data_IF_418311688340
#
_entry.id   IF_418311688340
#
_cell.length_a   1.000
_cell.length_b   1.000
_cell.length_c   1.000
_cell.angle_alpha   90.00
_cell.angle_beta   90.00
_cell.angle_gamma   90.00
#
_symmetry.space_group_name_H-M   'P 1'
#
loop_
_entity.id
_entity.type
_entity.pdbx_description
1 polymer ?
#
# COMPACT_ATOMS: atom_id res chain seq x y z
N UNK A 1 -19.64 -17.76 -46.76
CA UNK A 1 -21.24 -18.21 -47.13
C UNK A 1 -21.26 -19.01 -46.20
N UNK A 2 -22.65 -18.47 -45.14
CA UNK A 2 -23.27 -19.02 -43.92
C UNK A 2 -24.56 -18.26 -43.82
N UNK A 3 -25.40 -18.24 -44.68
CA UNK A 3 -26.57 -17.47 -44.47
C UNK A 3 -27.74 -18.44 -43.50
N UNK A 4 -27.99 -18.40 -42.19
CA UNK A 4 -29.42 -18.55 -41.77
C UNK A 4 -29.81 -16.95 -40.96
N UNK A 5 -30.75 -16.17 -41.85
CA UNK A 5 -32.53 -16.40 -41.98
C UNK A 5 -33.61 -16.63 -40.45
N UNK A 6 -33.78 -15.37 -40.22
CA UNK A 6 -34.57 -15.17 -39.85
C UNK A 6 -35.88 -15.77 -39.40
N UNK A 7 -36.57 -15.79 -37.96
CA UNK A 7 -38.49 -16.22 -37.72
C UNK A 7 -38.34 -15.97 -36.31
N UNK A 8 -39.61 -15.69 -35.63
CA UNK A 8 -40.90 -14.49 -36.14
C UNK A 8 -41.25 -14.34 -34.81
N UNK A 9 -42.12 -12.96 -33.83
CA UNK A 9 -42.35 -12.28 -33.03
C UNK A 9 -43.42 -13.18 -32.60
N UNK A 10 -43.89 -13.41 -31.53
CA UNK A 10 -45.57 -13.39 -30.49
C UNK A 10 -45.38 -12.64 -29.83
N UNK A 11 -46.43 -11.34 -29.96
CA UNK A 11 -47.23 -10.21 -29.07
C UNK A 11 -48.08 -11.13 -28.44
N UNK A 12 -48.45 -10.94 -27.27
CA UNK A 12 -49.90 -10.41 -26.53
C UNK A 12 -49.96 -11.27 -25.04
N UNK A 13 -50.21 -9.43 -24.69
CA UNK A 13 -51.08 -9.19 -24.08
C UNK A 13 -51.75 -9.88 -22.48
N UNK A 14 -51.34 -9.66 -21.61
CA UNK A 14 -52.05 -10.42 -20.18
C UNK A 14 -51.84 -9.02 -19.03
N UNK A 15 -52.96 -8.60 -19.07
CA UNK A 15 -53.39 -7.23 -17.52
C UNK A 15 -53.57 -8.10 -16.62
N UNK A 16 -53.41 -8.06 -15.45
CA UNK A 16 -53.64 -8.04 -14.47
C UNK A 16 -53.21 -7.08 -13.29
N UNK A 17 -54.05 -6.31 -13.13
CA UNK A 17 -54.09 -5.26 -11.77
C UNK A 17 -54.95 -6.35 -10.98
N UNK A 18 -53.89 -6.69 -10.05
CA UNK A 18 -54.47 -7.18 -8.39
C UNK A 18 -53.97 -6.27 -7.43
N UNK A 19 -54.82 -4.78 -6.85
CA UNK A 19 -54.77 -4.58 -5.67
C UNK A 19 -54.99 -5.84 -4.72
N UNK A 20 -53.56 -6.34 -3.75
CA UNK A 20 -53.92 -6.63 -2.19
C UNK A 20 -53.43 -5.52 -1.22
N UNK A 21 -54.73 -4.75 -0.42
CA UNK A 21 -54.30 -4.46 0.98
C UNK A 21 -54.39 -5.31 1.71
N UNK A 22 -52.87 -4.97 2.50
CA UNK A 22 -52.71 -6.41 3.67
C UNK A 22 -51.99 -5.68 4.84
N UNK A 23 -53.03 -5.45 5.78
CA UNK A 23 -52.53 -4.90 6.96
C UNK A 23 -51.01 -5.06 7.61
N UNK A 24 -50.53 -4.33 8.08
CA UNK A 24 -48.84 -4.16 8.63
C UNK A 24 -49.36 -4.72 9.87
N UNK A 25 -48.59 -5.94 10.21
CA UNK A 25 -48.00 -6.26 11.91
C UNK A 25 -46.56 -4.79 11.94
N UNK A 26 -47.00 -4.09 12.76
CA UNK A 26 -45.28 -3.72 13.26
C UNK A 26 -44.32 -4.85 13.93
N UNK A 27 -43.94 -4.88 13.20
CA UNK A 27 -42.40 -6.35 13.78
C UNK A 27 -41.79 -5.47 13.91
N UNK A 28 -41.16 -5.21 15.79
CA UNK A 28 -40.16 -4.33 16.13
C UNK A 28 -38.66 -4.96 16.04
N UNK A 29 -38.53 -3.76 15.27
CA UNK A 29 -36.77 -4.20 14.90
C UNK A 29 -36.01 -4.42 16.33
N UNK A 30 -36.04 -5.43 16.71
CA UNK A 30 -34.74 -6.08 17.37
C UNK A 30 -33.58 -5.30 17.30
N UNK A 31 -33.12 -4.49 17.60
CA UNK A 31 -31.62 -3.42 17.72
C UNK A 31 -30.98 -4.80 18.34
N UNK A 32 -29.96 -5.20 17.24
CA UNK A 32 -28.96 -5.98 17.72
C UNK A 32 -27.95 -5.04 18.70
N UNK A 33 -27.65 -5.98 19.78
CA UNK A 33 -26.55 -4.70 20.72
C UNK A 33 -25.29 -4.56 19.30
N UNK A 34 -25.22 -3.25 19.72
CA UNK A 34 -23.83 -2.63 19.23
C UNK A 34 -22.74 -3.50 19.53
N UNK A 35 -22.11 -4.05 18.87
CA UNK A 35 -20.31 -4.77 19.38
C UNK A 35 -19.90 -3.54 19.94
N UNK A 36 -19.63 -3.02 21.17
CA UNK A 36 -18.61 -2.16 21.69
C UNK A 36 -17.14 -2.48 20.60
N UNK A 37 -16.64 -2.14 19.76
CA UNK A 37 -15.69 -1.91 19.01
C UNK A 37 -14.67 -1.90 20.44
N UNK A 38 -13.98 -2.43 20.88
CA UNK A 38 -12.60 -1.92 21.26
C UNK A 38 -11.75 -1.00 21.31
N UNK A 39 -11.47 0.24 21.80
CA UNK A 39 -10.72 1.52 21.19
C UNK A 39 -9.43 0.92 20.29
N UNK A 40 -9.51 0.97 19.24
CA UNK A 40 -7.90 0.01 18.66
C UNK A 40 -6.98 1.14 19.55
N UNK A 41 -6.53 -0.25 20.45
CA UNK A 41 -5.52 0.51 21.42
C UNK A 41 -4.73 0.96 19.97
N UNK A 42 -4.04 2.42 20.54
CA UNK A 42 -3.81 3.21 20.00
C UNK A 42 -1.79 2.60 20.19
N UNK A 43 -1.04 1.74 19.37
CA UNK A 43 -0.03 1.51 20.20
C UNK A 43 0.97 2.42 20.55
N UNK A 44 1.59 2.68 21.75
CA UNK A 44 2.16 3.89 21.58
C UNK A 44 3.90 3.70 21.58
N UNK A 45 4.11 4.51 20.22
CA UNK A 45 4.60 4.59 19.22
C UNK A 45 6.18 4.12 19.92
N UNK A 46 6.64 2.93 19.37
CA UNK A 46 8.21 2.57 19.98
C UNK A 46 8.94 4.02 19.17
N UNK A 47 9.78 4.88 20.04
CA UNK A 47 10.40 5.86 20.20
C UNK A 47 11.40 5.91 19.53
N UNK A 48 11.04 6.21 18.04
CA UNK A 48 11.56 6.01 17.05
C UNK A 48 12.48 6.48 17.00
N UNK A 49 14.23 6.38 16.72
CA UNK A 49 15.53 7.22 16.71
C UNK A 49 15.33 8.08 14.89
N UNK A 50 15.76 9.09 15.36
CA UNK A 50 15.92 10.30 14.49
C UNK A 50 17.24 9.71 13.71
N UNK A 51 16.70 10.06 12.29
CA UNK A 51 17.26 9.48 11.13
C UNK A 51 17.07 10.27 10.19
N UNK A 52 18.03 10.78 9.27
CA UNK A 52 17.46 11.38 7.89
C UNK A 52 17.38 10.32 6.74
N UNK A 53 17.18 10.96 5.52
CA UNK A 53 16.95 10.09 4.13
C UNK A 53 18.46 9.24 3.91
N UNK A 54 19.28 10.26 4.03
CA UNK A 54 20.79 9.90 3.73
C UNK A 54 21.31 9.06 5.03
N UNK A 55 21.16 9.08 5.57
CA UNK A 55 21.22 7.85 7.05
C UNK A 55 21.03 6.48 6.27
N UNK A 56 20.10 6.71 6.04
CA UNK A 56 18.61 5.28 6.07
C UNK A 56 19.54 5.00 4.89
N UNK A 57 19.85 5.91 3.80
CA UNK A 57 20.65 4.79 2.41
C UNK A 57 21.80 4.46 2.86
N UNK A 58 22.95 5.36 3.67
CA UNK A 58 23.77 4.59 3.75
C UNK A 58 23.42 3.33 5.28
N UNK A 59 23.03 3.55 5.78
CA UNK A 59 22.73 2.11 6.26
C UNK A 59 22.08 0.99 5.78
N UNK A 60 20.74 1.02 4.97
CA UNK A 60 20.70 -0.16 3.86
C UNK A 60 21.80 0.01 2.57
N UNK A 61 22.36 0.56 2.53
CA UNK A 61 23.71 0.44 1.47
C UNK A 61 24.73 -0.79 2.11
N UNK A 62 24.97 -0.42 3.55
CA UNK A 62 25.69 -1.46 4.17
C UNK A 62 25.14 -3.19 4.68
N UNK A 63 23.70 -2.68 4.15
CA UNK A 63 23.03 -4.42 4.71
C UNK A 63 22.96 -4.98 3.01
N UNK A 64 23.34 -4.84 1.74
CA UNK A 64 23.44 -4.27 0.63
C UNK A 64 21.53 -5.07 0.01
N UNK A 65 21.15 -3.76 0.20
CA UNK A 65 19.96 -3.57 -0.02
C UNK A 65 18.48 -5.31 -0.22
N UNK A 66 18.54 -5.29 1.30
CA UNK A 66 18.20 -6.75 1.43
C UNK A 66 16.61 -6.58 0.58
N UNK A 67 16.39 -7.41 -0.57
CA UNK A 67 14.85 -7.44 -1.18
C UNK A 67 14.04 -8.08 -0.30
N UNK A 68 14.61 -9.09 0.45
CA UNK A 68 13.28 -10.01 1.27
C UNK A 68 12.68 -8.90 2.53
N UNK A 69 11.44 -8.70 2.38
CA UNK A 69 10.58 -8.22 3.49
C UNK A 69 10.98 -8.84 4.86
N UNK A 70 10.99 -7.71 5.79
CA UNK A 70 11.05 -8.18 7.24
C UNK A 70 11.92 -6.86 8.08
N UNK A 71 11.84 -7.13 9.50
CA UNK A 71 13.16 -6.56 10.51
C UNK A 71 14.33 -6.98 10.61
N UNK A 72 15.46 -6.20 10.52
CA UNK A 72 16.48 -6.48 10.48
C UNK A 72 17.18 -5.68 11.67
N UNK A 73 18.02 -6.38 12.87
CA UNK A 73 18.54 -5.90 13.43
C UNK A 73 19.98 -5.04 12.61
N UNK A 74 20.30 -3.94 12.61
CA UNK A 74 21.55 -3.66 12.54
C UNK A 74 22.24 -2.23 13.37
N UNK A 75 23.23 -3.16 14.16
CA UNK A 75 23.86 -1.66 14.91
C UNK A 75 22.39 -1.93 16.21
N UNK A 76 22.23 -2.61 16.75
CA UNK A 76 21.41 -2.97 18.14
C UNK A 76 20.19 -1.84 17.99
N UNK A 77 19.31 -1.84 16.83
CA UNK A 77 18.40 -1.55 16.42
C UNK A 77 17.61 -1.83 15.50
N UNK A 78 16.42 -1.93 15.31
CA UNK A 78 15.47 -2.51 14.44
C UNK A 78 15.23 -1.48 13.03
N UNK A 79 15.24 -2.18 12.50
CA UNK A 79 14.78 -1.64 10.88
C UNK A 79 14.31 -2.25 10.39
N UNK A 80 13.24 -2.20 8.98
CA UNK A 80 12.34 -2.58 8.34
C UNK A 80 12.84 -2.50 6.93
N UNK A 81 13.20 -3.66 6.25
CA UNK A 81 12.79 -3.74 4.91
C UNK A 81 11.45 -4.20 3.99
N UNK A 82 10.80 -3.35 3.69
CA UNK A 82 9.15 -3.12 3.30
C UNK A 82 9.35 -4.16 1.85
N UNK A 83 9.87 -4.53 0.71
CA UNK A 83 9.69 -5.56 -0.11
C UNK A 83 10.07 -4.85 -1.13
N UNK A 84 9.29 -5.47 -2.23
CA UNK A 84 9.40 -4.47 -3.15
C UNK A 84 7.45 -3.75 -3.58
N UNK A 85 8.01 -2.76 -3.96
CA UNK A 85 6.71 -1.37 -3.58
C UNK A 85 6.25 -1.73 -5.37
N UNK A 86 5.21 -1.40 -4.97
CA UNK A 86 4.01 -1.79 -6.56
C UNK A 86 4.23 -0.26 -7.71
N UNK A 87 4.98 0.84 -6.81
CA UNK A 87 4.17 1.90 -7.83
C UNK A 87 3.29 2.11 -8.82
N UNK A 88 1.65 2.05 -7.63
CA UNK A 88 0.15 1.95 -8.42
C UNK A 88 -0.23 3.15 -8.87
N UNK A 89 0.36 3.95 -8.56
CA UNK A 89 -0.25 5.56 -8.99
C UNK A 89 1.32 5.79 -10.02
N UNK A 90 1.82 5.26 -10.32
CA UNK A 90 2.57 5.38 -11.71
C UNK A 90 3.30 6.67 -11.22
N UNK A 91 4.31 6.98 -9.74
CA UNK A 91 4.79 8.34 -9.46
C UNK A 91 6.36 8.26 -9.94
N UNK A 92 6.83 6.79 -10.00
CA UNK A 92 8.54 6.59 -10.41
C UNK A 92 8.55 6.24 -11.90
N UNK A 93 9.79 6.62 -12.20
CA UNK A 93 10.05 6.08 -13.66
C UNK A 93 9.73 4.82 -13.77
N UNK A 94 9.19 4.00 -14.51
CA UNK A 94 8.85 2.79 -14.74
C UNK A 94 10.57 1.99 -15.19
N UNK A 95 11.57 2.73 -15.89
CA UNK A 95 12.61 2.12 -16.57
C UNK A 95 13.43 1.81 -15.54
N UNK A 96 13.36 2.08 -14.33
CA UNK A 96 14.30 1.56 -13.13
C UNK A 96 13.06 0.73 -12.25
N UNK A 97 12.14 -0.25 -12.65
CA UNK A 97 11.42 -1.27 -12.14
C UNK A 97 12.26 -1.93 -11.97
N UNK A 98 12.36 -3.45 -11.03
CA UNK A 98 11.19 -3.46 -10.05
C UNK A 98 11.87 -2.44 -9.21
N UNK A 99 11.09 -1.84 -7.79
CA UNK A 99 11.23 -1.31 -7.22
C UNK A 99 10.61 -2.11 -5.41
N UNK A 100 12.13 -1.31 -4.96
CA UNK A 100 11.77 -2.03 -3.28
C UNK A 100 12.06 -0.60 -2.22
N UNK A 101 11.32 -0.74 -1.29
CA UNK A 101 11.29 0.22 0.46
C UNK A 101 11.42 -0.45 0.80
N UNK A 102 12.29 1.14 1.66
CA UNK A 102 12.95 0.62 3.00
C UNK A 102 12.63 1.41 3.79
N UNK A 103 12.78 1.41 5.42
CA UNK A 103 12.32 2.46 6.05
C UNK A 103 12.84 3.47 6.51
N UNK A 104 12.78 4.93 6.76
CA UNK A 104 13.76 5.80 7.10
C UNK A 104 14.13 5.56 8.57
N UNK A 105 12.68 5.53 9.74
CA UNK A 105 13.34 5.17 11.02
C UNK A 105 13.79 3.57 11.14
N UNK A 106 14.25 3.68 12.56
CA UNK A 106 14.48 2.31 13.25
C UNK A 106 14.36 2.55 14.47
N UNK A 107 14.14 1.68 15.34
CA UNK A 107 13.38 1.22 16.68
C UNK A 107 14.06 0.50 17.27
N UNK A 108 13.78 0.69 19.00
CA UNK A 108 14.77 -0.23 20.10
C UNK A 108 14.20 -1.51 20.20
N UNK A 109 13.17 -1.52 19.57
CA UNK A 109 12.39 -3.02 19.62
C UNK A 109 11.48 -3.04 18.65
N UNK A 110 11.57 -4.05 17.49
CA UNK A 110 9.94 -4.16 16.48
C UNK A 110 9.18 -3.42 17.04
N UNK A 111 8.41 -2.23 15.72
CA UNK A 111 7.54 -1.86 16.31
C UNK A 111 6.49 -2.55 14.98
N UNK A 112 4.83 -2.10 15.72
CA UNK A 112 3.65 -2.30 14.95
C UNK A 112 3.68 -1.02 14.13
N UNK A 113 3.92 0.19 14.39
CA UNK A 113 3.85 1.32 13.53
C UNK A 113 5.44 1.57 12.73
N UNK A 114 5.26 1.44 11.55
CA UNK A 114 6.88 1.98 10.90
C UNK A 114 7.37 3.51 10.57
N UNK A 115 6.27 3.96 10.80
CA UNK A 115 6.24 5.49 10.39
C UNK A 115 5.72 5.80 9.03
N UNK A 116 5.29 6.87 8.52
CA UNK A 116 5.77 7.40 7.25
C UNK A 116 6.39 7.81 6.35
N UNK A 117 7.75 7.58 6.33
CA UNK A 117 8.57 8.04 5.86
C UNK A 117 9.53 6.68 5.14
N UNK A 118 9.96 6.50 4.08
CA UNK A 118 10.59 5.46 3.25
C UNK A 118 11.39 6.06 1.89
N UNK A 119 12.51 5.23 1.85
CA UNK A 119 13.29 5.30 1.14
C UNK A 119 12.64 4.61 -0.17
N UNK A 120 12.48 4.48 -1.41
CA UNK A 120 11.78 4.01 -2.56
C UNK A 120 13.11 3.74 -3.35
N UNK A 121 13.97 2.46 -3.77
CA UNK A 121 15.02 2.31 -4.69
C UNK A 121 14.72 1.53 -6.04
N UNK A 122 15.46 2.34 -6.97
CA UNK A 122 15.11 1.42 -8.31
C UNK A 122 15.68 -0.20 -8.11
N UNK A 123 15.93 -1.14 -9.42
CA UNK A 123 16.22 -2.14 -9.88
C UNK A 123 17.86 -2.08 -9.09
N UNK A 124 18.25 -3.62 -8.35
CA UNK A 124 19.67 -3.19 -7.96
C UNK A 124 20.10 -3.86 -9.53
N UNK A 125 21.90 -3.02 -9.57
CA UNK A 125 22.68 -3.51 -10.82
C UNK A 125 23.64 -4.62 -10.44
N UNK A 126 24.90 -5.09 -11.05
CA UNK A 126 25.38 -6.21 -11.26
C UNK A 126 26.09 -6.20 -9.53
N UNK A 127 26.69 -5.47 -9.08
CA UNK A 127 26.91 -4.67 -8.17
C UNK A 127 26.27 -4.74 -6.60
N UNK A 128 24.86 -4.82 -7.28
CA UNK A 128 23.44 -4.82 -5.70
C UNK A 128 23.81 -3.60 -5.68
N UNK A 129 23.99 -2.26 -6.09
CA UNK A 129 23.29 -1.09 -5.89
C UNK A 129 22.47 -0.82 -6.97
N UNK A 130 21.44 0.05 -6.17
CA UNK A 130 20.03 0.59 -6.89
C UNK A 130 20.64 1.70 -8.08
N UNK A 131 19.82 1.84 -9.05
CA UNK A 131 19.73 2.37 -10.15
C UNK A 131 19.14 4.14 -10.07
N UNK A 132 18.27 3.63 -8.84
CA UNK A 132 17.83 5.40 -8.55
C UNK A 132 17.53 5.51 -6.95
N UNK A 133 17.06 6.29 -6.53
CA UNK A 133 16.71 6.57 -5.18
C UNK A 133 15.53 7.73 -5.30
N UNK A 134 14.37 7.94 -4.34
CA UNK A 134 13.51 8.62 -3.83
C UNK A 134 13.01 8.22 -2.18
N UNK A 135 12.96 9.31 -1.92
CA UNK A 135 11.93 9.71 -0.28
C UNK A 135 10.73 9.95 -0.72
N UNK A 136 10.02 9.20 -0.17
CA UNK A 136 8.88 9.87 0.73
C UNK A 136 8.56 9.99 2.09
N UNK A 137 8.42 11.53 2.77
CA UNK A 137 8.07 11.59 3.89
C UNK A 137 6.41 11.12 4.29
N UNK A 138 5.46 11.06 3.42
CA UNK A 138 4.34 11.12 3.96
C UNK A 138 3.48 10.04 3.33
N UNK A 139 3.99 9.17 3.31
CA UNK A 139 3.42 7.08 2.81
C UNK A 139 3.56 7.14 1.39
N UNK A 140 3.88 7.50 0.55
CA UNK A 140 4.10 7.59 -0.91
C UNK A 140 3.28 8.82 -1.29
N UNK A 141 2.33 9.63 -0.99
CA UNK A 141 1.87 10.60 -1.30
C UNK A 141 2.77 11.81 -2.14
N UNK A 142 4.05 11.90 -2.00
CA UNK A 142 4.78 12.50 -2.44
C UNK A 142 6.07 11.71 -2.60
N UNK A 143 7.06 12.11 -3.34
CA UNK A 143 8.13 11.60 -3.73
C UNK A 143 9.52 12.68 -3.58
N UNK A 144 10.86 12.60 -3.05
CA UNK A 144 11.74 14.09 -3.42
C UNK A 144 13.14 12.91 -3.76
N UNK A 145 14.19 13.63 -4.41
CA UNK A 145 15.12 13.20 -4.82
C UNK A 145 15.90 13.64 -3.21
N UNK A 146 16.44 12.94 -3.05
CA UNK A 146 17.89 12.62 -2.26
C UNK A 146 19.31 13.52 -2.09
N UNK A 147 19.80 14.45 -1.54
CA UNK A 147 20.61 14.94 -2.10
C UNK A 147 20.95 15.00 -3.77
N UNK A 148 22.57 14.71 -4.08
CA UNK A 148 22.89 14.47 -5.56
C UNK A 148 22.49 12.88 -6.29
N UNK A 149 22.14 12.36 -5.20
CA UNK A 149 21.51 10.38 -5.57
C UNK A 149 20.09 11.07 -7.33
N UNK A 150 20.58 9.49 -7.85
CA UNK A 150 19.56 9.52 -8.94
C UNK A 150 18.35 9.59 -8.74
N UNK A 151 17.28 10.13 -8.68
CA UNK A 151 15.97 10.40 -8.58
C UNK A 151 15.11 9.34 -8.95
N UNK A 152 14.43 8.41 -8.39
CA UNK A 152 13.54 7.59 -9.21
C UNK A 152 12.05 7.84 -9.33
N UNK A 153 11.67 9.55 -9.13
CA UNK A 153 10.76 10.22 -9.14
C UNK A 153 10.37 10.63 -10.70
N UNK A 154 9.18 10.31 -11.01
CA UNK A 154 8.66 11.25 -12.75
C UNK A 154 8.74 12.64 -12.10
N UNK A 155 9.30 13.24 -13.07
CA UNK A 155 9.32 14.55 -13.35
C UNK A 155 7.83 15.35 -13.21
#
# INVERSE_FOLDING_TARGET
MGKYVTNFRIVHLGCALVAAAALMPSGGASAAPARSTTPASVATPAAALASTPADAVTRWRRQNWPQARGWRQISGVYCFAGGEFGDHDHQLRSKYAPFHEYDVQCYKTTSENRGTERIVVGALDKSGQPSCYSYTPDHYRTFRQIGALRDCAAA
#
